data_IF_640261466893
#
_entry.id   IF_640261466893
#
_cell.length_a   1.000
_cell.length_b   1.000
_cell.length_c   1.000
_cell.angle_alpha   90.00
_cell.angle_beta   90.00
_cell.angle_gamma   90.00
#
_symmetry.space_group_name_H-M   'P 1'
#
loop_
_entity.id
_entity.type
_entity.pdbx_description
1 polymer ?
#
# COMPACT_ATOMS: atom_id res chain seq x y z
N UNK A 1 -19.72 -15.57 -32.49
CA UNK A 1 -19.94 -16.28 -31.45
C UNK A 1 -18.74 -18.06 -30.89
N UNK A 2 -18.00 -17.54 -30.38
CA UNK A 2 -17.40 -17.07 -29.14
C UNK A 2 -16.22 -16.61 -28.63
N UNK A 3 -15.86 -15.27 -28.36
CA UNK A 3 -14.87 -14.92 -27.87
C UNK A 3 -15.20 -14.77 -26.25
N UNK A 4 -14.00 -14.89 -25.10
CA UNK A 4 -14.96 -14.60 -23.95
C UNK A 4 -14.21 -15.23 -22.74
N UNK A 5 -13.32 -16.08 -22.79
CA UNK A 5 -12.39 -17.36 -21.98
C UNK A 5 -10.92 -17.10 -21.69
N UNK A 6 -10.95 -15.74 -21.23
CA UNK A 6 -9.48 -15.29 -20.92
C UNK A 6 -9.34 -14.76 -20.07
N UNK A 7 -10.56 -14.31 -19.26
CA UNK A 7 -10.63 -13.34 -17.83
C UNK A 7 -11.54 -13.89 -16.65
N UNK A 8 -11.39 -15.02 -16.30
CA UNK A 8 -11.78 -15.16 -14.96
C UNK A 8 -11.45 -16.23 -14.66
N UNK A 9 -10.14 -16.23 -13.58
CA UNK A 9 -9.05 -16.71 -12.85
C UNK A 9 -8.03 -15.95 -11.96
N UNK A 10 -8.44 -14.93 -11.48
CA UNK A 10 -8.02 -14.47 -10.24
C UNK A 10 -8.87 -15.81 -9.16
N UNK A 11 -8.04 -16.43 -9.05
CA UNK A 11 -8.01 -17.14 -7.86
C UNK A 11 -8.89 -16.55 -6.78
N UNK A 12 -9.93 -17.10 -6.40
CA UNK A 12 -10.47 -16.64 -4.96
C UNK A 12 -9.54 -16.05 -3.75
N UNK A 13 -8.69 -16.59 -3.76
CA UNK A 13 -7.38 -16.43 -2.82
C UNK A 13 -6.33 -15.33 -2.90
N UNK A 14 -6.46 -15.20 -4.36
CA UNK A 14 -5.40 -14.38 -4.64
C UNK A 14 -6.76 -12.38 -5.06
N UNK A 15 -7.79 -12.58 -5.00
CA UNK A 15 -8.52 -11.61 -4.92
C UNK A 15 -8.29 -10.93 -3.18
N UNK A 16 -8.75 -12.24 -2.25
CA UNK A 16 -8.44 -11.24 -0.77
C UNK A 16 -7.24 -11.31 -0.62
N UNK A 17 -6.28 -11.46 -0.57
CA UNK A 17 -4.78 -11.14 -0.46
C UNK A 17 -4.60 -9.70 -1.16
N UNK A 18 -5.58 -9.56 -2.00
CA UNK A 18 -5.41 -7.92 -2.83
C UNK A 18 -6.15 -6.49 -1.69
N UNK A 19 -7.59 -7.19 -1.85
CA UNK A 19 -8.71 -6.59 -0.66
C UNK A 19 -7.67 -6.49 0.81
N UNK A 20 -7.36 -7.28 1.33
CA UNK A 20 -6.29 -7.78 2.52
C UNK A 20 -4.96 -6.32 2.19
N UNK A 21 -4.40 -6.76 1.31
CA UNK A 21 -3.21 -5.52 1.19
C UNK A 21 -3.72 -4.17 0.96
N UNK A 22 -4.82 -3.99 0.39
CA UNK A 22 -5.48 -2.72 0.34
C UNK A 22 -5.84 -1.57 1.29
N UNK A 23 -6.77 -2.85 2.37
CA UNK A 23 -6.93 -2.40 3.48
C UNK A 23 -5.99 -2.04 4.48
N UNK A 24 -5.06 -2.70 4.89
CA UNK A 24 -3.72 -2.47 5.51
C UNK A 24 -2.89 -1.21 5.10
N UNK A 25 -2.57 -1.06 3.40
CA UNK A 25 -2.07 -0.56 2.93
C UNK A 25 -2.73 1.15 3.29
N UNK A 26 -4.17 1.17 2.83
CA UNK A 26 -4.80 2.42 3.62
C UNK A 26 -4.63 2.31 5.19
N UNK A 27 -4.16 1.97 6.21
CA UNK A 27 -4.53 1.84 7.21
C UNK A 27 -2.78 2.72 7.32
N UNK A 28 -1.96 1.63 7.09
CA UNK A 28 -0.49 2.02 7.45
C UNK A 28 -0.17 3.60 7.00
N UNK A 29 -0.90 3.78 5.55
CA UNK A 29 -0.48 5.33 5.22
C UNK A 29 -1.36 6.17 6.51
N UNK A 30 -2.52 6.12 6.59
CA UNK A 30 -3.08 7.13 7.79
C UNK A 30 -2.28 6.95 9.49
N UNK A 31 -1.96 6.24 9.37
CA UNK A 31 -0.95 5.52 10.72
C UNK A 31 0.59 6.77 10.38
N UNK A 32 1.24 6.44 9.54
CA UNK A 32 2.33 8.07 8.69
C UNK A 32 2.10 9.06 8.55
N UNK A 33 0.45 9.53 8.27
CA UNK A 33 -0.13 10.55 8.22
C UNK A 33 -0.59 11.18 9.10
N UNK A 34 -0.87 10.61 10.35
CA UNK A 34 -1.06 10.93 11.79
C UNK A 34 -0.08 11.20 12.62
N UNK A 35 1.19 10.39 12.66
CA UNK A 35 2.27 10.39 12.92
C UNK A 35 3.00 11.82 12.42
N UNK A 36 3.27 11.92 11.26
CA UNK A 36 3.89 13.52 10.52
C UNK A 36 2.96 14.61 10.31
N UNK A 37 1.67 14.61 10.18
CA UNK A 37 1.12 15.71 9.54
C UNK A 37 0.27 16.08 10.83
N UNK A 38 0.66 16.73 11.98
CA UNK A 38 -0.39 17.23 12.79
C UNK A 38 -1.25 18.31 12.71
N UNK A 39 -1.56 19.19 11.41
CA UNK A 39 -1.87 20.08 10.89
C UNK A 39 -2.10 20.55 9.41
N UNK A 40 -3.05 20.69 9.21
CA UNK A 40 -4.08 20.77 7.61
C UNK A 40 -2.47 21.94 7.46
N UNK A 41 -1.81 22.77 7.72
CA UNK A 41 -0.68 24.04 7.19
C UNK A 41 0.34 23.71 7.28
N UNK A 42 0.56 22.15 7.37
CA UNK A 42 2.20 21.71 7.28
C UNK A 42 2.96 22.64 6.39
N UNK A 43 3.92 22.62 6.61
CA UNK A 43 5.19 23.13 5.73
C UNK A 43 5.68 22.12 4.72
N UNK A 44 6.31 22.47 3.89
CA UNK A 44 6.96 21.56 2.43
C UNK A 44 7.81 20.75 2.85
N UNK A 45 8.59 20.69 4.25
CA UNK A 45 9.54 20.45 4.91
C UNK A 45 8.85 18.86 5.41
N UNK A 46 7.52 19.34 5.89
CA UNK A 46 6.90 18.44 6.61
C UNK A 46 6.27 16.92 5.75
N UNK A 47 5.93 17.59 4.76
CA UNK A 47 5.30 16.78 4.12
C UNK A 47 6.39 16.16 2.47
N UNK A 48 7.68 16.86 2.55
CA UNK A 48 8.82 15.97 2.07
C UNK A 48 8.74 15.22 2.82
N UNK A 49 9.09 14.98 4.23
CA UNK A 49 9.75 13.64 5.28
C UNK A 49 8.53 12.67 5.40
N UNK A 50 7.01 13.18 5.31
CA UNK A 50 6.64 12.03 5.18
C UNK A 50 6.81 11.25 3.76
N UNK A 51 6.78 12.22 2.73
CA UNK A 51 6.96 11.02 1.59
C UNK A 51 8.55 10.36 1.65
N UNK A 52 9.43 10.54 1.99
CA UNK A 52 10.79 10.20 2.38
C UNK A 52 10.48 9.26 3.63
N UNK A 53 9.26 8.62 4.42
CA UNK A 53 9.30 8.09 5.55
C UNK A 53 8.41 6.75 4.83
N UNK A 54 7.43 7.62 3.92
CA UNK A 54 6.43 6.32 3.39
C UNK A 54 7.61 5.50 2.10
N UNK A 55 8.49 6.20 1.61
CA UNK A 55 9.30 5.81 0.39
C UNK A 55 10.59 4.89 0.95
N UNK A 56 10.95 5.42 2.42
CA UNK A 56 11.73 4.25 2.94
C UNK A 56 11.22 2.85 3.34
N UNK A 57 9.75 3.21 3.83
CA UNK A 57 9.20 2.19 4.54
C UNK A 57 8.79 1.27 3.23
N UNK A 58 8.14 1.49 1.98
CA UNK A 58 7.99 0.87 0.78
C UNK A 58 8.87 0.09 0.52
N UNK A 59 10.16 0.59 0.28
CA UNK A 59 11.67 0.25 -0.31
C UNK A 59 12.27 -0.74 0.62
N UNK A 60 12.14 -0.72 1.97
CA UNK A 60 12.19 -2.24 2.96
C UNK A 60 11.32 -3.57 2.80
N UNK A 61 9.41 -2.94 2.40
CA UNK A 61 8.65 -4.03 2.58
C UNK A 61 8.93 -4.74 1.14
N UNK A 62 8.91 -4.02 -0.15
CA UNK A 62 9.29 -4.19 -1.28
C UNK A 62 10.38 -5.47 -1.15
N UNK A 63 11.89 -5.16 -0.80
CA UNK A 63 13.01 -5.61 -0.56
C UNK A 63 12.59 -7.28 -0.05
N UNK A 64 12.30 -7.08 1.36
CA UNK A 64 11.70 -7.83 2.19
C UNK A 64 10.44 -8.93 2.05
N UNK A 65 9.70 -8.59 0.93
CA UNK A 65 8.71 -9.27 0.17
C UNK A 65 9.46 -9.96 -0.99
N UNK A 66 10.42 -9.09 -1.36
CA UNK A 66 10.96 -10.06 -2.57
C UNK A 66 11.88 -11.43 -2.17
N UNK A 67 12.69 -10.60 -1.00
CA UNK A 67 13.28 -11.57 -0.10
C UNK A 67 12.72 -12.57 0.48
N UNK A 68 11.80 -12.78 0.73
CA UNK A 68 10.73 -13.59 1.55
C UNK A 68 11.25 -13.61 2.87
N UNK A 69 11.65 -12.56 3.28
CA UNK A 69 12.04 -12.31 4.77
C UNK A 69 11.06 -11.77 5.84
N UNK A 70 10.35 -13.47 6.32
CA UNK A 70 9.23 -13.52 7.15
C UNK A 70 9.69 -11.97 8.49
N UNK A 71 11.16 -12.45 9.12
CA UNK A 71 11.32 -12.10 9.77
C UNK A 71 11.43 -10.25 9.81
N UNK A 72 11.99 -9.78 8.90
CA UNK A 72 11.98 -8.18 8.27
C UNK A 72 10.61 -7.63 8.54
N UNK A 73 9.35 -8.73 7.27
CA UNK A 73 8.19 -8.49 7.28
C UNK A 73 7.53 -7.94 8.63
N UNK A 74 7.48 -8.84 9.61
CA UNK A 74 7.08 -8.93 10.96
C UNK A 74 7.44 -7.65 11.75
N UNK A 75 8.89 -7.03 11.58
CA UNK A 75 9.05 -6.00 11.93
C UNK A 75 8.32 -4.81 11.27
N UNK A 76 8.33 -4.61 10.11
CA UNK A 76 7.22 -3.73 9.54
C UNK A 76 6.13 -3.73 9.58
N UNK A 77 5.28 -4.51 10.24
CA UNK A 77 3.96 -4.71 10.67
C UNK A 77 3.26 -5.18 9.25
N UNK A 78 4.00 -6.22 8.76
CA UNK A 78 3.36 -7.13 7.32
C UNK A 78 2.05 -7.35 8.45
N UNK A 79 0.94 -7.80 7.73
CA UNK A 79 0.01 -8.31 7.77
C UNK A 79 -0.13 -9.86 7.79
N UNK A 80 -0.17 -10.64 8.69
CA UNK A 80 -0.51 -12.41 9.27
C UNK A 80 -0.58 -12.97 7.56
N UNK A 81 -1.91 -12.60 7.44
CA UNK A 81 -2.67 -13.32 6.65
C UNK A 81 -2.21 -13.15 4.97
N UNK A 82 -1.47 -11.63 5.18
CA UNK A 82 -0.88 -12.02 3.98
C UNK A 82 0.47 -12.45 3.31
N UNK A 83 0.92 -12.68 4.21
CA UNK A 83 2.30 -13.69 4.66
C UNK A 83 2.38 -14.85 3.54
N UNK A 84 0.91 -15.43 3.45
CA UNK A 84 1.21 -16.57 2.39
C UNK A 84 1.15 -16.28 0.88
N UNK A 85 0.54 -15.36 1.03
CA UNK A 85 0.49 -14.26 -0.26
C UNK A 85 1.40 -14.26 -1.18
N UNK A 86 2.49 -14.05 -0.22
CA UNK A 86 3.88 -13.75 -1.01
C UNK A 86 4.78 -14.57 -1.38
N UNK A 87 4.03 -16.17 -1.15
CA UNK A 87 5.12 -16.98 -1.57
C UNK A 87 4.94 -17.47 -2.69
N UNK A 88 3.68 -17.07 -3.07
CA UNK A 88 3.14 -17.10 -4.96
C UNK A 88 3.73 -16.21 -5.59
N UNK A 89 4.64 -16.17 -6.68
CA UNK A 89 5.21 -15.57 -7.20
C UNK A 89 4.51 -14.46 -8.29
N UNK A 90 3.44 -14.73 -8.75
CA UNK A 90 2.42 -14.09 -9.70
C UNK A 90 1.62 -13.08 -8.52
N UNK A 91 1.69 -13.41 -7.46
CA UNK A 91 0.79 -12.81 -6.42
C UNK A 91 1.62 -11.66 -6.18
N UNK A 92 3.22 -12.10 -5.53
CA UNK A 92 4.37 -11.28 -4.96
C UNK A 92 4.55 -10.42 -5.88
N UNK A 93 4.42 -10.68 -7.41
CA UNK A 93 4.67 -9.38 -7.78
C UNK A 93 3.93 -8.10 -8.27
N UNK A 94 2.39 -8.71 -8.14
CA UNK A 94 1.01 -8.05 -8.00
C UNK A 94 1.54 -7.07 -6.64
N UNK A 95 1.64 -7.68 -5.25
CA UNK A 95 1.79 -7.20 -4.35
C UNK A 95 3.09 -5.87 -4.18
N UNK A 96 4.13 -6.16 -4.70
CA UNK A 96 5.40 -5.33 -5.36
C UNK A 96 4.80 -3.89 -5.75
N UNK A 97 4.43 -4.22 -6.88
CA UNK A 97 3.75 -3.20 -7.54
C UNK A 97 2.39 -2.24 -7.07
N UNK A 98 1.76 -2.90 -6.33
CA UNK A 98 0.45 -2.46 -5.21
C UNK A 98 1.32 -1.63 -4.38
N UNK A 99 1.97 -2.18 -3.45
CA UNK A 99 3.11 -1.57 -2.07
C UNK A 99 3.63 -0.15 -2.83
N UNK A 100 4.47 -0.17 -4.28
CA UNK A 100 4.68 0.56 -5.14
C UNK A 100 3.87 2.27 -5.20
N UNK A 101 2.80 1.30 -5.72
CA UNK A 101 1.52 2.74 -6.02
C UNK A 101 1.33 3.39 -4.98
N UNK A 102 0.92 2.26 -4.02
CA UNK A 102 0.15 3.28 -2.57
C UNK A 102 1.37 4.33 -1.87
N UNK A 103 2.53 3.84 -1.83
CA UNK A 103 3.30 4.33 -0.92
C UNK A 103 4.55 5.42 -1.89
N UNK A 104 4.90 5.28 -2.86
CA UNK A 104 5.82 5.79 -3.74
C UNK A 104 5.13 6.21 -4.87
N UNK A 105 4.30 5.95 -5.57
CA UNK A 105 3.40 6.77 -7.26
C UNK A 105 2.39 7.69 -6.67
N UNK A 106 1.67 7.34 -5.48
CA UNK A 106 0.45 7.73 -4.67
C UNK A 106 0.24 8.36 -3.19
N UNK A 107 1.44 9.02 -2.96
CA UNK A 107 2.06 9.49 -1.65
C UNK A 107 1.19 9.99 -0.56
N UNK A 108 -0.27 10.50 -1.41
CA UNK A 108 -1.40 11.67 -0.68
C UNK A 108 -2.62 10.98 -1.26
N UNK A 109 -2.72 10.22 -2.38
CA UNK A 109 -3.87 9.52 -2.85
C UNK A 109 -4.30 8.55 -1.51
N UNK A 110 -5.82 8.91 -1.45
CA UNK A 110 -6.46 8.14 -0.52
C UNK A 110 -6.09 8.30 1.25
N UNK A 111 -5.53 8.86 0.88
CA UNK A 111 -4.76 9.66 2.91
C UNK A 111 -5.85 10.40 3.10
N UNK A 112 -5.82 11.30 4.20
CA UNK A 112 -7.17 11.99 4.68
C UNK A 112 -6.72 13.28 4.40
N UNK A 113 -5.63 13.56 3.70
CA UNK A 113 -5.17 14.88 2.93
C UNK A 113 -6.43 14.78 1.74
N UNK A 114 -6.37 14.10 1.05
CA UNK A 114 -6.96 13.73 -0.43
C UNK A 114 -8.60 13.31 -0.32
N UNK A 115 -8.60 12.33 1.17
CA UNK A 115 -10.51 12.84 1.18
C UNK A 115 -10.60 14.39 1.73
N UNK A 116 -9.98 15.29 2.36
CA UNK A 116 -10.63 15.94 2.92
C UNK A 116 -10.10 17.46 1.70
N UNK A 117 -9.21 16.99 1.01
CA UNK A 117 -9.40 17.69 -0.60
C UNK A 117 -10.67 17.40 -1.16
N UNK A 118 -11.31 16.26 -1.68
CA UNK A 118 -12.19 15.28 -2.20
C UNK A 118 -13.55 16.00 -1.91
N UNK A 119 -14.12 16.40 -0.02
CA UNK A 119 -14.70 16.74 0.21
C UNK A 119 -14.96 18.60 0.46
N UNK A 120 -13.78 18.92 0.17
CA UNK A 120 -13.57 20.38 -0.14
C UNK A 120 -13.70 21.21 -1.89
N UNK A 121 -13.50 20.18 -2.85
CA UNK A 121 -13.79 20.11 -3.91
C UNK A 121 -14.82 19.83 -4.16
N UNK A 122 -15.87 19.30 -3.72
CA UNK A 122 -17.44 19.08 -3.84
C UNK A 122 -18.26 19.84 -2.66
N UNK A 123 -17.74 20.98 -1.96
CA UNK A 123 -18.45 21.85 -1.12
C UNK A 123 -18.66 23.45 -1.44
#
# INVERSE_FOLDING_TARGET
MEGGYIKEELDTWGEECLQTLDTWAKQEKETFYKKNIKSPKNNEDVLTNYENELRSHATQLIKAITSEDINKLKELNWPEPLMKCILDISLRTIIVDRIHDWFIQYPHTKSALHLEELENENA
#
